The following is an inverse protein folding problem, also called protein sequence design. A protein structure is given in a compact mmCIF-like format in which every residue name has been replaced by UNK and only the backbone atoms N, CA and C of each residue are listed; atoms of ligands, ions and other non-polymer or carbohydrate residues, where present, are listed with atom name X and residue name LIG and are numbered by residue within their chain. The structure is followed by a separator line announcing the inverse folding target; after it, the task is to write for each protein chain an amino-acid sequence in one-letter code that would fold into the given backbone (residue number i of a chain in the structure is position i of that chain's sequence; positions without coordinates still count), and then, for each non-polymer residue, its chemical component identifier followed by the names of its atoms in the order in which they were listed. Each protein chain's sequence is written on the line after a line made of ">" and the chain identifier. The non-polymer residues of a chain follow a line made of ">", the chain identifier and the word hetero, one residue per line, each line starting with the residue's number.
data_IF_072656127415
#
_entry.id   IF_072656127415
#
_cell.length_a   1.000
_cell.length_b   1.000
_cell.length_c   1.000
_cell.angle_alpha   90.00
_cell.angle_beta   90.00
_cell.angle_gamma   90.00
#
_symmetry.space_group_name_H-M   'P 1'
#
loop_
_entity.id
_entity.type
_entity.pdbx_description
1 polymer ?
#
# COMPACT_ATOMS: atom_id res chain seq x y z
N UNK A 1 -6.17 -67.54 38.19
CA UNK A 1 -6.12 -67.71 36.87
C UNK A 1 -6.05 -67.13 36.30
N UNK A 2 -4.73 -66.77 35.45
CA UNK A 2 -4.56 -65.77 34.75
C UNK A 2 -4.14 -65.89 33.47
N UNK A 3 -4.18 -64.91 32.27
CA UNK A 3 -4.30 -64.75 30.72
C UNK A 3 -5.30 -65.21 29.99
N UNK A 4 -5.79 -63.67 29.69
CA UNK A 4 -5.54 -63.15 29.00
C UNK A 4 -6.05 -63.40 27.15
N UNK A 5 -6.82 -62.56 26.62
CA UNK A 5 -7.60 -62.87 25.10
C UNK A 5 -6.41 -62.19 24.82
N UNK A 6 -5.75 -63.05 22.98
CA UNK A 6 -4.57 -62.57 22.35
C UNK A 6 -5.41 -62.13 21.05
N UNK A 7 -5.69 -61.28 20.88
CA UNK A 7 -5.95 -60.25 19.79
C UNK A 7 -5.77 -60.31 18.04
N UNK A 8 -6.34 -60.80 17.24
CA UNK A 8 -5.47 -61.01 15.74
C UNK A 8 -5.42 -59.68 15.21
N UNK A 9 -3.75 -59.91 15.09
CA UNK A 9 -3.28 -58.69 14.04
C UNK A 9 -3.67 -58.74 12.35
N UNK A 10 -4.31 -58.01 12.54
CA UNK A 10 -4.77 -57.41 10.96
C UNK A 10 -3.43 -56.44 10.30
N UNK A 11 -3.01 -56.81 8.95
CA UNK A 11 -1.68 -55.89 8.77
C UNK A 11 -1.78 -54.32 7.84
N UNK A 12 -1.26 -53.72 8.37
CA UNK A 12 -1.36 -52.41 7.29
C UNK A 12 -0.58 -51.54 7.06
N UNK A 13 0.28 -50.84 6.27
CA UNK A 13 1.49 -50.84 5.46
C UNK A 13 2.53 -49.79 6.34
N UNK A 14 3.40 -49.97 6.40
CA UNK A 14 4.26 -49.10 6.75
C UNK A 14 4.42 -47.83 6.07
N UNK A 15 4.26 -46.64 6.07
CA UNK A 15 5.00 -45.48 5.31
C UNK A 15 5.52 -44.40 6.58
N UNK A 16 6.38 -44.16 6.07
CA UNK A 16 7.38 -43.50 6.44
C UNK A 16 7.01 -41.76 6.83
N UNK A 17 7.12 -41.06 8.12
CA UNK A 17 6.98 -39.56 7.74
C UNK A 17 8.74 -38.96 7.75
N UNK A 18 8.73 -38.29 6.17
CA UNK A 18 10.22 -37.69 6.26
C UNK A 18 10.08 -36.45 5.75
N UNK A 19 8.84 -35.88 5.59
CA UNK A 19 8.33 -34.57 4.74
C UNK A 19 7.42 -34.08 5.51
N UNK A 20 7.18 -33.52 6.98
CA UNK A 20 6.11 -33.16 7.45
C UNK A 20 7.19 -32.24 8.40
N UNK A 21 7.78 -31.53 7.93
CA UNK A 21 8.89 -31.57 9.24
C UNK A 21 9.42 -29.56 8.47
N UNK A 22 9.35 -29.30 7.22
CA UNK A 22 9.37 -28.07 6.25
C UNK A 22 8.90 -27.10 6.05
N UNK A 23 7.37 -27.35 7.05
CA UNK A 23 6.50 -26.06 6.80
C UNK A 23 6.97 -25.38 7.78
N UNK A 24 7.58 -24.32 7.08
CA UNK A 24 6.87 -23.08 6.97
C UNK A 24 6.52 -22.19 8.23
N UNK A 25 6.71 -22.28 9.37
CA UNK A 25 6.39 -21.48 10.31
C UNK A 25 6.97 -20.72 10.70
N UNK A 26 8.35 -20.31 9.83
CA UNK A 26 9.30 -19.49 9.55
C UNK A 26 8.85 -17.74 9.00
N UNK A 27 7.77 -17.84 8.18
CA UNK A 27 7.17 -16.91 7.77
C UNK A 27 6.42 -16.26 8.44
N UNK A 28 5.56 -16.43 8.92
CA UNK A 28 4.76 -15.61 10.14
C UNK A 28 5.35 -14.81 11.27
N UNK A 29 6.63 -15.63 11.73
CA UNK A 29 7.37 -14.78 13.04
C UNK A 29 7.69 -13.45 12.48
N UNK A 30 8.53 -13.79 10.85
CA UNK A 30 8.99 -12.77 11.03
C UNK A 30 8.45 -11.27 10.35
N UNK A 31 6.70 -11.37 10.22
CA UNK A 31 6.10 -10.28 9.96
C UNK A 31 6.02 -9.43 11.36
N UNK A 32 5.74 -10.74 12.69
CA UNK A 32 5.20 -9.79 13.93
C UNK A 32 6.55 -9.45 14.29
N UNK A 33 7.56 -9.79 14.33
CA UNK A 33 8.63 -9.00 14.51
C UNK A 33 9.16 -7.41 14.62
N UNK A 34 9.09 -7.04 13.45
CA UNK A 34 8.90 -5.81 12.99
C UNK A 34 8.10 -4.40 13.18
N UNK A 35 6.87 -4.96 13.65
CA UNK A 35 6.06 -4.58 13.73
C UNK A 35 6.49 -3.61 15.61
N UNK A 36 7.15 -4.32 16.20
CA UNK A 36 7.20 -4.17 17.59
C UNK A 36 8.74 -3.39 18.22
N UNK A 37 9.49 -2.77 17.20
CA UNK A 37 10.68 -2.61 18.03
C UNK A 37 10.71 -1.08 17.31
N UNK A 38 10.09 -0.52 17.30
CA UNK A 38 9.89 0.99 16.88
C UNK A 38 8.97 1.57 18.54
N UNK A 39 10.15 1.74 19.55
CA UNK A 39 9.99 2.31 21.02
C UNK A 39 10.88 3.67 20.67
N UNK A 40 11.08 4.67 21.64
CA UNK A 40 9.63 5.70 22.38
C UNK A 40 9.47 7.20 21.99
N UNK A 41 8.84 7.88 22.55
CA UNK A 41 8.63 9.10 22.33
C UNK A 41 6.98 9.68 22.07
N UNK A 42 6.46 9.87 23.52
CA UNK A 42 5.53 11.00 24.21
C UNK A 42 4.34 10.74 23.50
N UNK A 43 3.37 10.74 24.49
CA UNK A 43 2.31 11.07 24.24
C UNK A 43 1.23 12.13 23.59
N UNK A 44 -0.10 11.71 23.57
CA UNK A 44 -1.11 12.53 23.96
C UNK A 44 -2.51 12.24 23.43
N UNK A 45 -3.50 11.89 24.16
CA UNK A 45 -4.54 11.76 23.85
C UNK A 45 -5.63 11.17 22.99
N UNK A 46 -6.14 10.09 23.36
CA UNK A 46 -7.70 9.58 22.52
C UNK A 46 -8.51 10.75 21.99
N UNK A 47 -8.40 11.18 21.12
CA UNK A 47 -10.14 11.40 20.39
C UNK A 47 -10.56 10.57 19.72
N UNK A 48 -11.63 9.58 19.73
CA UNK A 48 -12.74 9.02 19.41
C UNK A 48 -13.02 10.41 18.16
N UNK A 49 -12.81 10.56 17.12
CA UNK A 49 -13.56 11.06 16.14
C UNK A 49 -13.84 10.70 14.87
N UNK A 50 -14.93 9.76 14.88
CA UNK A 50 -15.83 9.59 13.50
C UNK A 50 -15.27 10.43 13.01
N UNK A 51 -14.75 10.04 11.34
CA UNK A 51 -14.19 11.20 10.51
C UNK A 51 -12.78 10.11 9.31
N UNK A 52 -12.79 9.48 8.55
CA UNK A 52 -11.94 8.75 7.73
C UNK A 52 -10.83 10.18 7.54
N UNK A 53 -10.32 11.03 7.77
CA UNK A 53 -9.27 11.74 7.92
C UNK A 53 -8.12 10.97 6.80
N UNK A 54 -8.09 10.61 5.30
CA UNK A 54 -7.77 10.13 5.18
C UNK A 54 -5.99 10.86 5.32
N UNK A 55 -5.19 9.91 5.59
CA UNK A 55 -3.77 10.65 6.47
C UNK A 55 -3.14 10.71 4.96
N UNK A 56 -2.89 12.06 5.21
CA UNK A 56 -2.02 12.96 3.67
C UNK A 56 -0.90 12.33 3.70
N UNK A 57 -0.66 11.20 2.67
CA UNK A 57 0.52 10.87 2.94
C UNK A 57 1.50 11.54 1.71
N UNK A 58 2.23 12.79 2.20
CA UNK A 58 2.94 13.68 1.85
C UNK A 58 4.66 12.88 1.11
N UNK A 59 4.42 12.24 0.47
CA UNK A 59 5.73 11.93 -0.23
C UNK A 59 6.78 13.02 -1.09
N UNK A 60 7.73 12.98 0.00
CA UNK A 60 8.60 14.22 -0.35
C UNK A 60 9.17 14.33 -1.69
N UNK A 61 9.04 13.38 -2.82
CA UNK A 61 9.76 13.86 -4.14
C UNK A 61 9.15 12.68 -5.00
N UNK A 62 8.10 13.20 -5.65
CA UNK A 62 7.70 12.88 -6.89
C UNK A 62 8.43 12.99 -8.13
N UNK A 63 9.12 11.57 -8.65
CA UNK A 63 9.95 12.05 -9.77
C UNK A 63 8.91 11.27 -11.02
N UNK A 64 8.85 12.23 -12.28
CA UNK A 64 7.48 11.64 -13.21
C UNK A 64 7.81 12.07 -14.58
N UNK A 65 7.95 11.30 -15.12
CA UNK A 65 9.10 10.96 -16.46
C UNK A 65 8.03 11.44 -17.87
N UNK A 66 8.28 12.10 -18.64
CA UNK A 66 7.43 12.13 -19.81
C UNK A 66 8.21 12.10 -21.18
N UNK A 67 7.51 11.33 -22.32
CA UNK A 67 8.24 10.77 -23.60
C UNK A 67 9.07 12.16 -24.05
N UNK A 68 9.13 13.01 -23.52
CA UNK A 68 10.07 14.49 -24.48
C UNK A 68 9.91 15.37 -23.58
N UNK A 69 10.69 16.68 -24.24
CA UNK A 69 10.64 17.60 -23.77
C UNK A 69 9.33 18.90 -24.23
N UNK A 70 8.78 19.76 -24.06
CA UNK A 70 7.59 20.75 -24.29
C UNK A 70 8.72 21.58 -25.26
N UNK A 71 7.74 22.01 -25.99
CA UNK A 71 8.30 22.94 -26.48
C UNK A 71 7.56 24.67 -26.18
N UNK A 72 7.18 24.69 -25.32
CA UNK A 72 7.05 25.96 -24.65
C UNK A 72 6.52 25.42 -22.99
N UNK A 73 6.62 26.43 -21.85
CA UNK A 73 6.35 26.78 -21.00
C UNK A 73 5.27 27.98 -20.68
N UNK A 74 5.32 28.64 -22.33
CA UNK A 74 4.04 29.58 -22.16
C UNK A 74 2.33 29.03 -21.94
N UNK A 75 1.82 29.11 -21.00
CA UNK A 75 0.60 28.52 -21.40
C UNK A 75 -0.62 29.21 -22.78
N UNK A 76 -0.21 30.56 -23.08
CA UNK A 76 -0.38 31.08 -24.34
C UNK A 76 -0.14 30.34 -25.37
N UNK A 77 0.75 29.81 -25.48
CA UNK A 77 1.20 29.32 -26.50
C UNK A 77 1.39 27.96 -26.90
N UNK A 78 0.83 26.78 -26.24
CA UNK A 78 0.82 25.46 -25.36
C UNK A 78 -0.32 25.04 -25.68
N UNK A 79 -0.19 23.98 -26.56
CA UNK A 79 -1.64 23.37 -26.84
C UNK A 79 -2.08 22.39 -26.30
N UNK A 80 -3.47 21.60 -26.20
CA UNK A 80 -3.86 20.91 -24.91
C UNK A 80 -3.51 19.67 -25.41
N UNK A 81 -2.79 18.86 -24.25
CA UNK A 81 -2.18 17.39 -24.82
C UNK A 81 -0.43 17.48 -25.19
N UNK A 82 0.03 18.95 -25.29
CA UNK A 82 0.99 19.10 -25.55
C UNK A 82 2.66 18.34 -24.28
N UNK A 83 3.56 18.14 -24.24
CA UNK A 83 4.68 18.22 -23.50
C UNK A 83 5.02 19.44 -22.87
N UNK A 84 4.49 19.12 -21.49
CA UNK A 84 4.40 20.33 -20.60
C UNK A 84 3.13 20.93 -19.90
N UNK A 85 1.76 20.57 -20.36
CA UNK A 85 0.70 20.77 -19.99
C UNK A 85 0.99 20.24 -17.98
N UNK A 86 0.76 19.30 -17.74
CA UNK A 86 1.38 18.88 -16.91
C UNK A 86 1.66 19.81 -15.67
N UNK A 87 3.20 20.36 -16.60
CA UNK A 87 4.12 21.53 -15.63
C UNK A 87 2.84 22.91 -15.42
N UNK A 88 2.22 23.38 -16.88
CA UNK A 88 1.56 24.20 -16.47
C UNK A 88 0.43 24.26 -15.35
N UNK A 89 -0.08 23.53 -15.58
CA UNK A 89 -1.34 22.94 -14.85
C UNK A 89 -0.59 23.17 -13.49
N UNK A 90 0.26 22.91 -12.71
CA UNK A 90 1.02 23.02 -11.41
C UNK A 90 1.62 24.45 -11.09
N UNK A 91 1.89 24.99 -12.02
CA UNK A 91 2.73 26.11 -11.63
C UNK A 91 1.55 27.35 -11.92
N UNK A 92 1.33 27.60 -13.09
CA UNK A 92 0.12 28.47 -13.27
C UNK A 92 -1.38 28.38 -12.74
N UNK A 93 -1.42 29.42 -11.67
CA UNK A 93 -3.06 29.45 -12.02
C UNK A 93 -4.37 29.91 -12.57
N UNK A 94 -5.29 29.99 -12.88
CA UNK A 94 -6.13 30.01 -13.57
C UNK A 94 -7.43 31.05 -12.57
N UNK A 95 -8.43 32.11 -13.38
CA UNK A 95 -9.07 32.52 -12.57
C UNK A 95 -10.85 31.05 -12.21
N UNK A 96 -10.38 30.39 -13.05
CA UNK A 96 -11.47 29.24 -12.96
C UNK A 96 -10.62 28.00 -13.31
N UNK A 97 -11.11 27.21 -12.13
CA UNK A 97 -10.38 25.51 -12.17
C UNK A 97 -11.64 24.61 -12.32
N UNK A 98 -10.82 23.68 -12.46
CA UNK A 98 -11.67 22.09 -12.58
C UNK A 98 -11.82 21.57 -11.21
N UNK A 99 -13.13 21.61 -10.58
CA UNK A 99 -13.42 20.66 -9.52
C UNK A 99 -12.78 19.24 -9.30
N UNK A 100 -12.22 18.99 -7.74
CA UNK A 100 -11.67 17.35 -7.85
C UNK A 100 -12.49 16.61 -8.08
N UNK A 101 -13.76 16.81 -7.98
CA UNK A 101 -14.73 16.15 -7.92
C UNK A 101 -15.56 15.84 -9.91
N UNK A 102 -15.11 16.37 -11.02
CA UNK A 102 -15.94 16.44 -12.09
C UNK A 102 -15.63 18.04 -13.06
N UNK A 103 -16.23 18.29 -13.87
CA UNK A 103 -16.05 19.01 -14.34
C UNK A 103 -16.72 20.89 -14.16
N UNK A 104 -16.91 20.39 -12.63
CA UNK A 104 -17.79 21.57 -12.84
C UNK A 104 -16.46 22.65 -12.12
N UNK A 105 -16.63 24.00 -12.62
CA UNK A 105 -15.77 24.99 -12.25
C UNK A 105 -15.87 25.85 -10.71
N UNK A 106 -14.83 25.46 -10.49
CA UNK A 106 -14.59 26.33 -9.05
C UNK A 106 -13.65 27.79 -8.77
N UNK A 107 -13.90 29.01 -8.39
CA UNK A 107 -13.25 29.81 -8.37
C UNK A 107 -11.78 29.65 -7.86
N UNK A 108 -10.90 30.61 -8.55
CA UNK A 108 -9.59 30.30 -7.91
C UNK A 108 -8.92 31.44 -8.40
N UNK A 109 -7.84 31.95 -8.41
CA UNK A 109 -6.92 32.88 -8.44
C UNK A 109 -7.12 34.16 -9.32
#
# INVERSE_FOLDING_TARGET
>A
MNMKPIERHSSSARFRPKTLAALAGLASVSLVLAACTSDAGSDNSSSNGGGSATEIRNAGVIVHAQNGEPQSLDPARAEQGEKGERFIDNVYERLVDVGPSGPDLIPSL
#
